data_IF_876807766643
#
_entry.id   IF_876807766643
#
_cell.length_a   1.000
_cell.length_b   1.000
_cell.length_c   1.000
_cell.angle_alpha   90.00
_cell.angle_beta   90.00
_cell.angle_gamma   90.00
#
_symmetry.space_group_name_H-M   'P 1'
#
loop_
_entity.id
_entity.type
_entity.pdbx_description
1 polymer ?
#
# COMPACT_ATOMS: atom_id res chain seq x y z
N UNK A 1 14.01 -6.51 -0.08
CA UNK A 1 13.84 -6.47 -1.64
C UNK A 1 14.42 -4.75 -2.29
N UNK A 2 14.80 -5.08 -3.16
CA UNK A 2 15.07 -3.17 -4.04
C UNK A 2 14.48 -3.13 -5.43
N UNK A 3 14.20 -2.83 -6.04
CA UNK A 3 13.63 -1.75 -7.43
C UNK A 3 14.47 -2.32 -8.05
N UNK A 4 14.07 -3.59 -9.01
CA UNK A 4 15.71 -4.30 -10.15
C UNK A 4 14.64 -3.92 -11.43
N UNK A 5 15.70 -3.64 -12.70
CA UNK A 5 15.46 -4.20 -13.64
C UNK A 5 14.62 -2.97 -14.26
N UNK A 6 15.13 -1.71 -13.74
CA UNK A 6 14.15 -0.47 -14.11
C UNK A 6 14.92 0.09 -15.21
N UNK A 7 14.37 0.20 -16.33
CA UNK A 7 15.43 1.42 -17.06
C UNK A 7 15.25 2.43 -17.34
N UNK A 8 14.31 3.58 -16.54
CA UNK A 8 14.38 4.48 -15.98
C UNK A 8 15.84 5.52 -15.39
N UNK A 9 16.42 6.38 -15.86
CA UNK A 9 17.19 6.68 -15.58
C UNK A 9 16.90 7.21 -13.69
N UNK A 10 18.05 6.96 -13.04
CA UNK A 10 18.11 7.28 -11.92
C UNK A 10 17.69 8.64 -11.22
N UNK A 11 18.22 9.90 -11.88
CA UNK A 11 17.14 11.31 -11.59
C UNK A 11 15.47 11.23 -11.57
N UNK A 12 15.47 10.42 -12.59
CA UNK A 12 14.00 10.13 -12.84
C UNK A 12 13.03 9.44 -11.76
N UNK A 13 13.53 7.88 -11.46
CA UNK A 13 13.44 7.15 -10.14
C UNK A 13 13.22 7.99 -9.03
N UNK A 14 14.37 9.00 -8.87
CA UNK A 14 14.42 9.39 -7.39
C UNK A 14 13.38 10.46 -7.44
N UNK A 15 12.94 11.30 -8.64
CA UNK A 15 12.18 12.14 -8.49
C UNK A 15 10.45 11.77 -8.58
N UNK A 16 11.03 10.22 -8.97
CA UNK A 16 9.30 9.49 -9.36
C UNK A 16 9.04 9.03 -7.29
N UNK A 17 10.18 8.65 -6.71
CA UNK A 17 9.68 8.51 -4.91
C UNK A 17 9.61 9.63 -4.43
N UNK A 18 10.44 10.70 -4.71
CA UNK A 18 9.90 12.23 -4.41
C UNK A 18 8.27 12.08 -4.35
N UNK A 19 8.29 12.13 -5.89
CA UNK A 19 6.34 12.50 -6.09
C UNK A 19 5.77 11.53 -5.28
N UNK A 20 6.33 10.51 -5.28
CA UNK A 20 5.40 9.22 -4.77
C UNK A 20 5.32 9.48 -2.84
N UNK A 21 6.29 9.81 -2.21
CA UNK A 21 6.34 10.36 -0.98
C UNK A 21 5.44 11.67 -0.74
N UNK A 22 5.36 12.68 -1.40
CA UNK A 22 4.40 13.90 -1.66
C UNK A 22 3.15 13.54 -2.12
N UNK A 23 2.86 12.49 -1.86
CA UNK A 23 1.26 11.71 -2.26
C UNK A 23 0.84 11.91 -3.77
N UNK A 24 1.78 12.52 -4.97
CA UNK A 24 1.19 12.73 -5.71
C UNK A 24 0.84 11.48 -6.44
N UNK A 25 -0.26 11.58 -7.20
CA UNK A 25 -0.67 10.48 -8.15
C UNK A 25 0.45 10.06 -9.57
N UNK A 26 -0.10 8.65 -9.59
CA UNK A 26 1.31 8.25 -10.52
C UNK A 26 0.64 8.95 -11.86
N UNK A 27 -0.31 9.17 -12.46
CA UNK A 27 -0.93 10.24 -13.54
C UNK A 27 0.00 11.76 -13.61
N UNK A 28 -0.39 12.42 -12.46
CA UNK A 28 0.03 13.46 -12.78
C UNK A 28 1.61 13.51 -12.52
N UNK A 29 2.14 12.69 -11.69
CA UNK A 29 3.96 12.24 -11.82
C UNK A 29 3.88 12.14 -13.57
N UNK A 30 3.42 11.09 -14.02
CA UNK A 30 3.64 11.03 -15.27
C UNK A 30 3.71 12.05 -16.32
N UNK A 31 2.82 12.96 -16.26
CA UNK A 31 2.57 13.78 -16.88
C UNK A 31 3.70 15.36 -16.43
N UNK A 32 4.10 15.07 -15.59
CA UNK A 32 4.60 15.90 -15.07
C UNK A 32 6.50 15.72 -15.49
N UNK A 33 6.44 14.60 -15.44
CA UNK A 33 8.11 14.02 -15.67
C UNK A 33 7.86 13.50 -17.31
N UNK A 34 6.93 13.86 -18.22
CA UNK A 34 6.95 13.74 -19.17
C UNK A 34 6.83 12.18 -19.79
N UNK A 35 6.46 11.19 -19.36
CA UNK A 35 6.37 9.57 -19.21
C UNK A 35 5.62 8.82 -19.43
N UNK A 36 5.49 7.69 -19.93
CA UNK A 36 4.47 7.13 -20.26
C UNK A 36 3.32 6.56 -18.93
N UNK A 37 2.20 6.44 -18.71
CA UNK A 37 1.38 6.76 -17.23
C UNK A 37 1.75 4.88 -17.00
N UNK A 38 1.53 4.11 -17.29
CA UNK A 38 1.80 3.08 -17.42
C UNK A 38 3.19 2.68 -16.40
N UNK A 39 4.34 3.48 -16.81
CA UNK A 39 5.58 3.64 -16.53
C UNK A 39 5.69 4.04 -15.16
N UNK A 40 4.91 5.06 -14.65
CA UNK A 40 4.53 5.66 -13.75
C UNK A 40 4.02 4.55 -12.57
N UNK A 41 2.97 4.26 -12.92
CA UNK A 41 2.03 3.53 -12.35
C UNK A 41 2.58 2.24 -11.73
N UNK A 42 3.50 1.68 -12.53
CA UNK A 42 4.06 0.36 -12.27
C UNK A 42 5.71 0.82 -11.54
N UNK A 43 6.10 2.04 -11.49
CA UNK A 43 7.33 2.12 -10.87
C UNK A 43 6.96 2.58 -9.02
N UNK A 44 5.59 2.57 -9.16
CA UNK A 44 4.77 3.43 -7.50
C UNK A 44 4.05 1.99 -7.21
N UNK A 45 3.69 1.21 -7.87
CA UNK A 45 3.61 -0.48 -7.48
C UNK A 45 4.40 -1.17 -7.06
N UNK A 46 5.85 -1.00 -7.70
CA UNK A 46 7.11 -1.75 -7.16
C UNK A 46 7.52 -0.85 -5.98
N UNK A 47 7.23 0.46 -5.53
CA UNK A 47 7.62 0.93 -4.17
C UNK A 47 6.66 0.61 -3.38
N UNK A 48 5.64 0.01 -3.68
CA UNK A 48 4.91 -0.75 -2.38
C UNK A 48 4.79 -1.75 -2.27
N UNK A 49 5.98 -3.07 -2.50
CA UNK A 49 5.74 -4.15 -2.87
C UNK A 49 7.18 -4.14 -1.96
N UNK A 50 7.98 -3.37 -1.78
CA UNK A 50 9.23 -3.26 -1.50
C UNK A 50 9.05 -2.28 0.04
N UNK A 51 8.50 -1.63 0.23
CA UNK A 51 7.35 -1.15 1.86
C UNK A 51 6.96 -2.27 2.04
N UNK A 52 5.73 -3.20 1.61
CA UNK A 52 5.44 -4.31 2.18
C UNK A 52 6.36 -5.35 2.50
N UNK A 53 7.32 -5.77 1.46
CA UNK A 53 8.47 -6.46 2.12
C UNK A 53 9.23 -6.38 3.01
N UNK A 54 9.35 -4.68 3.29
CA UNK A 54 10.27 -4.59 4.40
C UNK A 54 9.52 -4.19 6.04
N UNK A 55 8.12 -4.28 5.61
CA UNK A 55 6.96 -4.40 6.50
C UNK A 55 6.66 -5.35 6.95
N UNK A 56 6.99 -6.56 6.20
CA UNK A 56 6.59 -8.07 6.80
C UNK A 56 8.27 -8.46 7.58
N UNK A 57 9.27 -7.95 7.09
CA UNK A 57 10.61 -8.43 8.01
C UNK A 57 10.18 -8.26 9.04
N UNK A 58 10.20 -6.44 9.25
CA UNK A 58 10.00 -6.08 10.95
C UNK A 58 8.39 -6.32 11.74
N UNK A 59 7.51 -7.20 10.92
CA UNK A 59 6.47 -7.83 11.25
C UNK A 59 7.02 -9.16 12.39
N UNK A 60 7.94 -9.76 12.09
CA UNK A 60 8.33 -10.99 13.03
C UNK A 60 9.42 -10.19 14.43
N UNK A 61 9.78 -8.74 14.34
CA UNK A 61 9.18 -8.41 15.77
C UNK A 61 8.28 -8.34 17.01
N UNK A 62 8.24 -8.79 18.33
CA UNK A 62 7.35 -9.31 18.90
C UNK A 62 6.74 -8.45 19.76
N UNK A 63 6.09 -8.08 19.30
CA UNK A 63 5.07 -6.38 19.82
C UNK A 63 5.05 -6.70 21.26
N UNK A 64 5.77 -5.77 21.72
CA UNK A 64 5.30 -5.40 23.31
C UNK A 64 4.68 -3.80 23.23
N UNK A 65 4.30 -3.81 24.74
CA UNK A 65 3.28 -2.77 24.74
C UNK A 65 1.91 -2.62 24.67
N UNK A 66 1.70 -1.17 24.87
CA UNK A 66 0.31 -0.98 24.16
C UNK A 66 0.11 -0.88 22.80
N UNK A 67 -0.45 -1.73 22.22
CA UNK A 67 -1.31 -1.51 20.78
C UNK A 67 -2.28 -0.94 20.31
N UNK A 68 -2.54 -0.15 19.96
CA UNK A 68 -3.74 -0.02 18.79
C UNK A 68 -4.27 -0.65 17.40
N UNK A 69 -5.96 -1.47 17.49
CA UNK A 69 -5.67 -2.17 16.30
C UNK A 69 -6.95 -1.47 16.01
N UNK A 70 -6.73 -1.09 14.55
CA UNK A 70 -8.19 -0.52 13.94
C UNK A 70 -8.53 -1.80 12.45
N UNK A 71 -9.80 -1.59 11.81
CA UNK A 71 -10.42 -2.44 11.09
C UNK A 71 -11.13 -1.71 9.82
N UNK A 72 -9.97 -1.51 8.84
CA UNK A 72 -10.90 -1.10 7.77
C UNK A 72 -10.83 -1.66 6.64
N UNK A 73 -11.78 -1.12 5.68
CA UNK A 73 -12.51 -2.15 4.65
C UNK A 73 -12.31 -1.39 3.88
N UNK A 74 -11.87 -1.70 2.22
CA UNK A 74 -11.74 -2.15 0.92
C UNK A 74 -12.54 -2.40 0.00
N UNK A 75 -12.31 -1.88 -1.31
CA UNK A 75 -12.78 -2.32 -2.34
C UNK A 75 -13.97 -3.46 -2.59
N UNK A 76 -15.18 -2.91 -2.44
CA UNK A 76 -16.17 -3.46 -2.33
C UNK A 76 -16.81 -2.97 -4.22
N UNK A 77 -16.82 -4.62 -4.95
CA UNK A 77 -16.56 -4.68 -6.22
C UNK A 77 -18.16 -3.86 -6.98
N UNK A 78 -18.81 -3.09 -6.30
CA UNK A 78 -19.88 -2.80 -7.20
C UNK A 78 -20.84 -1.63 -6.62
N UNK A 79 -21.38 -0.97 -7.52
CA UNK A 79 -22.11 0.02 -6.77
C UNK A 79 -23.59 -0.52 -5.92
N UNK A 80 -23.91 -0.54 -4.41
CA UNK A 80 -24.76 -1.34 -4.04
C UNK A 80 -24.75 -0.86 -2.50
N UNK A 81 -25.64 -2.20 -1.63
CA UNK A 81 -25.32 -2.17 -0.36
C UNK A 81 -23.83 -1.49 0.37
N UNK A 82 -24.47 -0.66 1.01
CA UNK A 82 -22.78 -0.03 1.91
C UNK A 82 -22.66 0.01 2.98
N UNK A 83 -21.26 0.37 3.86
CA UNK A 83 -20.89 -0.39 5.29
C UNK A 83 -20.52 -1.58 5.20
N UNK A 84 -19.66 -1.83 6.34
CA UNK A 84 -18.80 -2.52 6.56
C UNK A 84 -18.64 -3.69 6.16
N UNK A 85 -20.15 -4.50 6.30
CA UNK A 85 -20.72 -5.84 5.59
C UNK A 85 -21.30 -5.97 4.38
N UNK A 86 -20.85 -4.91 3.71
CA UNK A 86 -21.21 -5.58 2.38
C UNK A 86 -20.08 -6.12 1.04
N UNK A 87 -20.98 -6.89 0.34
CA UNK A 87 -19.83 -8.12 -0.35
C UNK A 87 -18.62 -7.63 -1.21
N UNK A 88 -17.61 -8.65 -1.35
CA UNK A 88 -16.81 -8.08 -1.58
C UNK A 88 -15.56 -7.19 -1.11
N UNK A 89 -15.98 -7.34 -0.28
CA UNK A 89 -14.89 -5.53 0.29
C UNK A 89 -13.63 -6.82 1.35
N UNK A 90 -12.53 -6.28 0.97
CA UNK A 90 -11.51 -6.77 1.79
C UNK A 90 -11.03 -6.19 3.22
N UNK A 91 -11.25 -7.18 4.14
CA UNK A 91 -10.60 -6.41 5.47
C UNK A 91 -9.51 -6.37 5.51
N UNK A 92 -8.73 -4.92 6.24
CA UNK A 92 -8.09 -4.85 6.73
C UNK A 92 -7.05 -4.36 7.88
N UNK A 93 -6.51 -5.08 8.51
CA UNK A 93 -6.41 -4.74 10.20
C UNK A 93 -5.07 -3.63 9.91
N UNK A 94 -4.99 -2.53 11.08
CA UNK A 94 -4.28 -1.55 10.81
C UNK A 94 -3.71 -1.74 12.07
N UNK A 95 -2.53 -2.07 12.85
CA UNK A 95 -1.87 -2.38 13.86
C UNK A 95 -0.81 -0.89 14.19
N UNK A 96 -1.09 -0.15 14.92
CA UNK A 96 -0.37 1.21 15.10
C UNK A 96 0.33 0.64 16.89
N UNK A 97 1.56 0.83 16.48
CA UNK A 97 2.65 0.60 17.43
C UNK A 97 2.95 2.14 18.10
N UNK A 98 3.23 2.31 20.05
CA UNK A 98 3.64 3.50 20.01
C UNK A 98 5.14 3.63 19.07
N UNK A 99 4.90 5.13 19.07
CA UNK A 99 6.19 5.96 18.11
C UNK A 99 5.93 6.02 16.64
N UNK A 100 4.34 5.81 16.14
CA UNK A 100 3.94 5.77 14.95
C UNK A 100 4.62 5.04 13.98
N UNK A 101 4.66 3.95 14.48
CA UNK A 101 4.51 2.76 13.16
C UNK A 101 3.35 2.05 13.18
N UNK A 102 2.61 1.78 12.01
CA UNK A 102 1.74 1.25 11.29
C UNK A 102 1.92 0.11 10.27
N UNK A 103 1.57 -0.93 11.13
CA UNK A 103 1.36 -2.49 10.52
C UNK A 103 0.31 -2.71 9.95
N UNK A 104 0.17 -3.35 8.64
CA UNK A 104 -0.84 -3.63 8.06
C UNK A 104 -1.44 -5.18 7.65
N UNK A 105 -2.11 -5.72 7.87
CA UNK A 105 -2.45 -7.07 7.29
C UNK A 105 -3.70 -7.20 7.32
N UNK A 106 -3.91 -7.61 5.84
CA UNK A 106 -5.15 -8.15 4.55
C UNK A 106 -5.80 -9.46 4.95
N UNK A 107 -6.78 -9.38 5.55
CA UNK A 107 -7.60 -10.62 5.91
C UNK A 107 -8.14 -11.40 4.70
N UNK A 108 -7.20 -12.75 4.04
CA UNK A 108 -7.23 -12.99 2.86
C UNK A 108 -9.26 -14.26 2.62
N UNK A 109 -9.61 -14.22 4.03
CA UNK A 109 -11.12 -14.77 4.01
C UNK A 109 -12.00 -14.53 4.80
N UNK A 110 -12.83 -12.95 4.13
CA UNK A 110 -13.84 -12.50 5.01
C UNK A 110 -14.94 -13.29 4.96
N UNK A 111 -14.68 -14.50 4.29
CA UNK A 111 -16.27 -14.79 4.17
C UNK A 111 -16.69 -15.59 5.48
N UNK A 112 -17.93 -15.87 5.88
CA UNK A 112 -18.62 -16.22 6.64
C UNK A 112 -18.43 -17.87 6.33
N UNK A 113 -17.89 -18.75 7.16
CA UNK A 113 -18.44 -20.14 6.88
C UNK A 113 -19.58 -20.50 7.73
N UNK A 114 -20.28 -20.56 7.06
CA UNK A 114 -21.60 -21.60 7.44
C UNK A 114 -21.32 -22.33 8.04
#
# INVERSE_FOLDING_TARGET
MKITHCKLKKSLQKKLLEFFVAEVTARTAADLLGIQPNTAALFYHKIRLVIEHHLALEAHEIFEGKIEVDESYFGGHRKGKRGRGAAGKVAVFGLLKRQGKVFTVVVENTNQKR
#
